data_IF_138735850737
#
_entry.id   IF_138735850737
#
_cell.length_a   1.000
_cell.length_b   1.000
_cell.length_c   1.000
_cell.angle_alpha   90.00
_cell.angle_beta   90.00
_cell.angle_gamma   90.00
#
_symmetry.space_group_name_H-M   'P 1'
#
loop_
_entity.id
_entity.type
_entity.pdbx_description
1 polymer ?
#
# COMPACT_ATOMS: atom_id res chain seq x y z
N UNK A 1 -1.07 -16.76 12.52
CA UNK A 1 0.79 -17.29 13.75
C UNK A 1 0.72 -16.07 14.98
N UNK A 2 0.75 -14.85 15.34
CA UNK A 2 0.26 -14.59 16.26
C UNK A 2 -1.84 -14.14 16.03
N UNK A 3 -1.57 -13.76 17.47
CA UNK A 3 -3.32 -13.01 17.87
C UNK A 3 -2.86 -12.26 18.68
N UNK A 4 -3.63 -10.95 18.70
CA UNK A 4 -3.56 -9.85 19.60
C UNK A 4 -4.68 -9.50 20.46
N UNK A 5 -4.37 -9.31 22.02
CA UNK A 5 -4.90 -9.56 22.59
C UNK A 5 -6.31 -7.64 22.43
N UNK A 6 -5.81 -6.75 22.16
CA UNK A 6 -6.15 -5.38 21.44
C UNK A 6 -7.03 -6.10 20.42
N UNK A 7 -8.71 -5.01 20.50
CA UNK A 7 -9.60 -5.34 19.27
C UNK A 7 -9.03 -4.96 18.02
N UNK A 8 -8.99 -5.89 16.81
CA UNK A 8 -8.20 -5.35 15.37
C UNK A 8 -9.76 -5.07 14.82
N UNK A 9 -9.41 -4.29 14.07
CA UNK A 9 -10.19 -3.16 12.93
C UNK A 9 -10.50 -4.21 12.04
N UNK A 10 -11.87 -3.96 11.06
CA UNK A 10 -11.94 -4.64 9.72
C UNK A 10 -12.09 -2.98 8.89
N UNK A 11 -11.43 -3.28 8.22
CA UNK A 11 -12.05 -1.69 7.41
C UNK A 11 -12.93 -2.18 5.59
N UNK A 12 -13.80 -2.36 5.46
CA UNK A 12 -14.45 -2.71 4.05
C UNK A 12 -14.38 -1.58 3.38
N UNK A 13 -13.40 -1.98 2.04
CA UNK A 13 -13.61 -0.85 0.72
C UNK A 13 -13.69 -1.57 -0.34
N UNK A 14 -14.92 -1.04 -1.23
CA UNK A 14 -15.32 -1.78 -2.20
C UNK A 14 -15.85 -3.42 -2.37
N UNK A 15 -15.80 -4.06 -1.34
CA UNK A 15 -15.92 -5.61 -0.81
C UNK A 15 -15.00 -6.17 0.41
N UNK A 16 -13.93 -5.23 -0.46
CA UNK A 16 -12.16 -6.11 -0.05
C UNK A 16 -12.56 -5.59 1.67
N UNK A 17 -12.26 -6.70 2.52
CA UNK A 17 -11.53 -6.45 4.15
C UNK A 17 -10.26 -6.24 4.44
N UNK A 18 -10.39 -5.40 4.70
CA UNK A 18 -8.31 -5.31 5.11
C UNK A 18 -8.07 -4.86 6.78
N UNK A 19 -7.71 -5.59 7.50
CA UNK A 19 -7.17 -5.88 8.67
C UNK A 19 -8.08 -7.12 9.04
N UNK A 20 -8.13 -7.05 10.68
CA UNK A 20 -8.34 -8.47 11.56
C UNK A 20 -7.11 -9.40 12.08
N UNK A 21 -7.49 -9.97 12.62
CA UNK A 21 -6.32 -11.08 12.89
C UNK A 21 -5.18 -11.46 12.43
N UNK A 22 -4.57 -11.71 12.15
CA UNK A 22 -3.28 -12.04 10.80
C UNK A 22 -3.51 -13.53 10.85
N UNK A 23 -3.88 -13.23 9.52
CA UNK A 23 -4.28 -14.52 9.08
C UNK A 23 -6.33 -14.56 9.09
N UNK A 24 -6.85 -13.65 9.50
CA UNK A 24 -8.40 -13.98 9.44
C UNK A 24 -9.21 -13.70 7.96
N UNK A 25 -8.43 -12.21 7.60
CA UNK A 25 -8.40 -12.07 6.05
C UNK A 25 -6.85 -11.53 5.45
N UNK A 26 -7.19 -12.42 3.59
CA UNK A 26 -5.98 -12.42 3.23
C UNK A 26 -5.27 -11.03 2.94
N UNK A 27 -3.96 -10.77 3.04
CA UNK A 27 -3.35 -9.13 3.06
C UNK A 27 -3.68 -8.72 1.48
N UNK A 28 -3.82 -7.68 1.31
CA UNK A 28 -4.46 -6.78 0.17
C UNK A 28 -3.08 -6.77 -0.90
N UNK A 29 -2.50 -6.93 -2.06
CA UNK A 29 -1.42 -6.66 -2.31
C UNK A 29 -1.65 -5.45 -3.49
N UNK A 30 -1.32 -4.86 -3.39
CA UNK A 30 -0.82 -3.54 -4.10
C UNK A 30 0.51 -3.47 -4.92
N UNK A 31 -0.01 -3.06 -6.23
CA UNK A 31 0.69 -2.48 -7.57
C UNK A 31 1.05 -1.52 -7.97
N UNK A 32 2.34 -0.89 -7.79
CA UNK A 32 2.37 0.74 -8.49
C UNK A 32 2.18 0.57 -10.12
N UNK A 33 1.21 1.49 -10.89
CA UNK A 33 1.16 1.48 -11.67
C UNK A 33 1.69 3.21 -12.54
N UNK A 34 2.06 3.29 -13.31
CA UNK A 34 2.20 4.95 -14.32
C UNK A 34 3.76 5.50 -13.40
N UNK A 35 4.35 4.83 -12.27
CA UNK A 35 5.33 5.49 -11.42
C UNK A 35 6.69 5.80 -12.12
N UNK A 36 7.52 6.43 -11.94
CA UNK A 36 8.70 7.17 -12.33
C UNK A 36 9.58 5.85 -12.84
N UNK A 37 9.73 6.43 -14.54
CA UNK A 37 10.17 5.45 -15.35
C UNK A 37 10.06 4.45 -15.34
N UNK A 38 8.24 4.05 -15.60
CA UNK A 38 7.72 2.92 -16.06
C UNK A 38 7.78 2.82 -17.56
N UNK A 39 8.01 1.44 -18.36
CA UNK A 39 8.82 0.98 -19.38
C UNK A 39 7.36 1.69 -20.53
N UNK A 40 5.96 1.54 -20.01
CA UNK A 40 4.97 1.97 -21.10
C UNK A 40 4.31 3.44 -20.95
N UNK A 41 5.00 3.83 -20.00
CA UNK A 41 5.03 5.48 -19.45
C UNK A 41 6.03 6.20 -21.00
N UNK A 42 5.35 7.10 -21.80
CA UNK A 42 5.90 8.03 -22.87
C UNK A 42 6.01 9.12 -22.82
N UNK A 43 5.40 9.69 -21.66
CA UNK A 43 5.36 11.33 -21.59
C UNK A 43 5.09 11.38 -19.94
N UNK A 44 5.63 11.43 -18.60
CA UNK A 44 5.08 11.04 -17.21
C UNK A 44 4.24 12.70 -17.27
N UNK A 45 4.55 13.76 -17.55
CA UNK A 45 3.85 15.11 -17.67
C UNK A 45 3.02 15.13 -18.28
N UNK A 46 2.48 14.72 -19.58
CA UNK A 46 1.58 14.59 -20.14
C UNK A 46 0.67 13.19 -19.87
N UNK A 47 0.62 12.70 -18.91
CA UNK A 47 0.44 11.18 -19.01
C UNK A 47 -0.11 10.69 -20.37
N UNK A 48 1.05 10.11 -21.39
CA UNK A 48 0.84 9.23 -22.69
C UNK A 48 1.93 7.92 -21.84
N UNK A 49 0.76 7.35 -22.57
CA UNK A 49 1.43 5.88 -22.36
C UNK A 49 0.97 5.01 -23.57
N UNK A 50 1.37 3.82 -23.37
CA UNK A 50 0.90 2.80 -24.10
C UNK A 50 -0.41 1.72 -23.80
N UNK A 51 -1.33 2.17 -23.84
CA UNK A 51 -2.91 1.09 -23.31
C UNK A 51 -3.08 0.24 -23.24
N UNK A 52 -2.13 -0.51 -24.18
CA UNK A 52 -2.63 -1.85 -24.42
C UNK A 52 -1.88 -3.06 -23.14
N UNK A 53 -0.32 -2.23 -23.58
CA UNK A 53 0.51 -2.92 -22.38
C UNK A 53 -0.11 -2.38 -20.65
N UNK A 54 -0.29 -1.34 -20.26
CA UNK A 54 -0.78 -1.09 -19.17
C UNK A 54 -2.90 -2.11 -19.04
N UNK A 55 -3.17 -2.03 -19.81
CA UNK A 55 -4.53 -2.96 -19.95
C UNK A 55 -4.04 -4.28 -19.64
N UNK A 56 -2.70 -5.32 -19.97
CA UNK A 56 -2.03 -6.42 -19.86
C UNK A 56 -1.71 -6.91 -18.56
N UNK A 57 -1.19 -5.55 -17.89
CA UNK A 57 -0.52 -5.79 -16.51
C UNK A 57 -1.40 -5.54 -15.74
N UNK A 58 -2.89 -5.27 -15.92
CA UNK A 58 -3.48 -4.60 -14.79
C UNK A 58 -4.44 -6.28 -14.80
N UNK A 59 -4.98 -7.17 -16.07
CA UNK A 59 -5.55 -8.08 -16.18
C UNK A 59 -4.58 -9.40 -15.51
N UNK A 60 -3.15 -9.11 -16.20
CA UNK A 60 -2.37 -10.10 -14.96
C UNK A 60 -2.74 -10.30 -13.83
N UNK A 61 -2.84 -9.51 -13.34
CA UNK A 61 -2.71 -9.55 -11.34
C UNK A 61 -4.16 -9.47 -11.73
N UNK A 62 -5.16 -9.37 -12.30
CA UNK A 62 -6.38 -9.61 -12.18
C UNK A 62 -6.50 -11.61 -12.01
N UNK A 63 -5.91 -12.21 -13.11
CA UNK A 63 -5.41 -13.68 -13.33
C UNK A 63 -5.17 -14.05 -12.05
N UNK A 64 -3.49 -13.81 -11.32
CA UNK A 64 -3.16 -14.25 -10.64
C UNK A 64 -4.12 -13.99 -8.74
N UNK A 65 -4.92 -12.87 -9.09
CA UNK A 65 -5.68 -12.90 -7.66
C UNK A 65 -6.51 -14.09 -8.12
N UNK A 66 -7.43 -14.45 -8.93
CA UNK A 66 -8.81 -15.16 -9.00
C UNK A 66 -7.74 -16.49 -8.79
N UNK A 67 -6.71 -16.88 -9.39
CA UNK A 67 -5.87 -17.85 -9.15
C UNK A 67 -5.61 -18.26 -7.27
N UNK A 68 -5.15 -17.20 -6.98
CA UNK A 68 -4.52 -17.46 -5.54
C UNK A 68 -5.55 -17.24 -4.24
N UNK A 69 -6.80 -16.58 -4.82
CA UNK A 69 -7.84 -15.61 -4.03
C UNK A 69 -7.61 -14.78 -3.20
N UNK A 70 -5.81 -13.95 -3.19
CA UNK A 70 -5.53 -13.01 -2.65
C UNK A 70 -6.09 -11.93 -3.19
N UNK A 71 -6.78 -10.77 -2.56
CA UNK A 71 -7.22 -9.08 -3.10
C UNK A 71 -6.12 -8.62 -3.54
N UNK A 72 -6.47 -7.42 -4.53
CA UNK A 72 -5.52 -6.43 -4.97
C UNK A 72 -5.95 -5.26 -4.92
N UNK A 73 -5.18 -4.28 -5.61
CA UNK A 73 -5.22 -2.91 -5.41
C UNK A 73 -4.46 -2.40 -6.19
N UNK A 74 -4.64 -1.03 -7.05
CA UNK A 74 -3.65 -0.62 -7.61
C UNK A 74 -3.31 1.18 -7.68
N UNK A 75 -1.82 0.93 -7.08
CA UNK A 75 -1.32 2.33 -6.35
C UNK A 75 -1.70 3.02 -8.14
N UNK A 76 -1.95 3.95 -8.30
CA UNK A 76 -2.27 5.15 -9.55
C UNK A 76 -1.17 6.25 -9.20
N UNK A 77 0.27 6.21 -9.41
CA UNK A 77 0.51 7.35 -9.21
C UNK A 77 0.62 8.43 -10.40
N UNK A 78 0.96 9.29 -10.06
CA UNK A 78 0.76 10.60 -11.09
C UNK A 78 2.10 11.32 -10.70
N UNK A 79 2.59 13.08 -11.39
CA UNK A 79 3.54 13.48 -11.16
C UNK A 79 3.04 15.06 -11.81
N UNK A 80 2.19 15.09 -12.19
CA UNK A 80 1.01 16.04 -12.82
C UNK A 80 0.13 15.73 -12.79
N UNK A 81 -0.85 17.31 -12.28
CA UNK A 81 -2.74 16.99 -12.45
C UNK A 81 -3.01 16.52 -14.24
N UNK A 82 -2.47 16.62 -15.07
CA UNK A 82 -2.95 16.18 -16.28
C UNK A 82 -2.66 14.89 -16.17
N UNK A 83 -1.63 14.18 -15.81
CA UNK A 83 -0.93 12.61 -16.06
C UNK A 83 -1.62 12.03 -15.23
N UNK A 84 -2.39 12.57 -13.78
CA UNK A 84 -2.71 11.67 -13.26
C UNK A 84 -4.67 11.60 -12.91
N UNK A 85 -4.97 12.19 -13.67
CA UNK A 85 -6.39 12.24 -13.98
C UNK A 85 -6.65 11.31 -15.42
N UNK A 86 -5.71 11.01 -16.70
CA UNK A 86 -5.63 10.12 -17.65
C UNK A 86 -5.11 8.83 -16.72
N UNK A 87 -4.14 8.76 -16.28
CA UNK A 87 -4.10 7.60 -15.66
C UNK A 87 -5.13 6.63 -14.66
N UNK A 88 -6.13 7.55 -13.72
CA UNK A 88 -7.02 7.33 -12.98
C UNK A 88 -8.47 6.94 -14.06
N UNK A 89 -8.76 7.81 -15.17
CA UNK A 89 -9.56 7.33 -16.37
C UNK A 89 -9.39 5.80 -16.61
N UNK A 90 -8.21 5.96 -17.38
CA UNK A 90 -7.87 4.91 -18.01
C UNK A 90 -7.99 3.73 -16.95
N UNK A 91 -7.18 3.28 -15.73
CA UNK A 91 -7.31 2.45 -14.67
C UNK A 91 -9.38 2.10 -14.49
N UNK A 92 -9.88 3.15 -14.61
CA UNK A 92 -11.41 3.10 -14.42
C UNK A 92 -12.29 3.05 -14.69
N UNK A 93 -11.62 2.56 -16.39
CA UNK A 93 -12.26 1.70 -17.42
C UNK A 93 -11.68 0.41 -17.36
N UNK A 94 -10.78 0.08 -17.10
CA UNK A 94 -10.28 -1.50 -16.97
C UNK A 94 -10.43 -2.11 -15.81
N UNK A 95 -10.81 -1.69 -14.78
CA UNK A 95 -11.03 -2.70 -13.63
C UNK A 95 -11.59 -1.78 -12.59
N UNK A 96 -12.53 -2.86 -11.75
CA UNK A 96 -13.17 -2.49 -10.32
C UNK A 96 -12.45 -2.10 -9.57
N UNK A 97 -11.28 -2.51 -9.16
CA UNK A 97 -10.57 -2.72 -8.15
C UNK A 97 -10.15 -1.61 -6.97
N UNK A 98 -10.25 -1.50 -5.98
CA UNK A 98 -10.18 -0.48 -5.47
C UNK A 98 -8.45 0.75 -5.74
N UNK A 99 -8.52 1.89 -5.96
CA UNK A 99 -7.13 2.77 -6.04
C UNK A 99 -6.77 3.37 -4.82
N UNK A 100 -5.11 3.26 -5.18
CA UNK A 100 -4.74 4.49 -4.16
C UNK A 100 -4.13 5.54 -5.43
N UNK A 101 -4.29 6.73 -4.83
CA UNK A 101 -4.24 8.19 -5.35
C UNK A 101 -2.78 8.39 -5.09
N UNK A 102 -1.97 8.41 -5.92
CA UNK A 102 -0.51 8.69 -5.45
C UNK A 102 -0.28 10.00 -5.72
N UNK A 103 -0.26 11.39 -5.37
CA UNK A 103 0.19 12.10 -6.06
C UNK A 103 2.03 12.55 -5.89
N UNK A 104 2.42 11.94 -5.60
CA UNK A 104 3.87 12.08 -4.74
C UNK A 104 4.29 13.10 -4.04
N UNK A 105 3.14 13.64 -2.89
CA UNK A 105 3.32 14.29 -1.95
C UNK A 105 3.19 16.06 -2.73
N UNK A 106 2.65 15.84 -3.92
CA UNK A 106 2.31 17.63 -4.74
C UNK A 106 0.97 18.06 -4.19
N UNK A 107 0.24 18.64 -3.63
CA UNK A 107 -1.36 19.32 -2.95
C UNK A 107 -1.76 19.97 -4.62
N UNK A 108 -0.94 20.38 -4.88
CA UNK A 108 -1.60 20.89 -6.86
C UNK A 108 -2.36 19.38 -7.70
N UNK A 109 -1.61 18.20 -7.53
CA UNK A 109 -1.84 17.12 -8.07
C UNK A 109 -2.69 16.15 -7.50
N UNK A 110 -2.37 16.47 -6.23
CA UNK A 110 -3.28 15.60 -5.26
C UNK A 110 -4.84 16.14 -5.55
N UNK A 111 -5.11 17.16 -5.21
CA UNK A 111 -6.03 18.72 -5.82
C UNK A 111 -6.83 18.04 -6.51
N UNK A 112 -5.99 18.02 -7.88
CA UNK A 112 -7.43 17.82 -9.42
C UNK A 112 -6.99 16.21 -9.53
N UNK A 113 -6.45 15.52 -9.17
CA UNK A 113 -6.86 13.79 -8.97
C UNK A 113 -8.21 13.70 -8.00
N UNK A 114 -8.34 14.08 -6.84
CA UNK A 114 -9.29 13.73 -5.94
C UNK A 114 -10.43 14.45 -6.59
N UNK A 115 -10.57 15.80 -6.78
CA UNK A 115 -11.63 16.47 -7.62
C UNK A 115 -12.31 15.54 -8.81
N UNK A 116 -11.22 15.06 -9.96
CA UNK A 116 -11.70 14.38 -10.91
C UNK A 116 -12.52 13.11 -10.16
N UNK A 117 -11.94 12.31 -9.04
CA UNK A 117 -12.42 11.06 -8.71
C UNK A 117 -13.90 11.30 -7.70
N UNK A 118 -13.66 12.65 -7.48
CA UNK A 118 -15.42 12.88 -7.13
C UNK A 118 -16.36 12.97 -8.05
N UNK A 119 -15.44 13.69 -9.54
CA UNK A 119 -16.61 13.77 -10.75
C UNK A 119 -17.19 13.41 -11.42
N UNK A 120 -16.27 12.01 -11.29
CA UNK A 120 -16.01 10.81 -12.48
C UNK A 120 -17.04 9.62 -11.51
N UNK A 121 -17.27 9.90 -10.56
CA UNK A 121 -18.36 9.00 -8.97
C UNK A 121 -17.28 7.67 -8.50
N UNK A 122 -15.87 7.72 -8.43
CA UNK A 122 -14.71 7.08 -7.93
C UNK A 122 -14.63 6.83 -7.05
N UNK A 123 -15.42 7.87 -5.68
CA UNK A 123 -15.22 7.73 -4.53
C UNK A 123 -15.33 6.94 -3.25
N UNK A 124 -16.12 5.71 -3.88
CA UNK A 124 -15.79 4.37 -2.95
C UNK A 124 -15.21 3.67 -2.97
N UNK A 125 -14.27 3.82 -4.10
CA UNK A 125 -12.67 2.96 -4.02
C UNK A 125 -11.57 3.45 -4.47
N UNK A 126 -11.53 5.08 -4.15
CA UNK A 126 -10.71 5.70 -3.91
C UNK A 126 -9.57 5.83 -2.69
N UNK A 127 -8.62 5.56 -2.57
CA UNK A 127 -8.06 5.89 -1.02
C UNK A 127 -6.96 6.84 -1.36
N UNK A 128 -6.52 7.96 -0.66
CA UNK A 128 -6.04 8.59 -1.05
C UNK A 128 -3.72 8.18 -0.41
N UNK A 129 -2.97 8.56 -0.66
CA UNK A 129 -2.22 7.82 -0.42
C UNK A 129 -0.80 9.15 -0.82
N UNK A 130 -0.47 9.33 0.13
CA UNK A 130 -0.52 9.16 1.29
C UNK A 130 -0.60 10.51 2.45
N UNK A 131 -1.16 10.21 3.62
CA UNK A 131 -1.25 11.18 4.68
C UNK A 131 0.06 10.62 5.58
N UNK A 132 1.00 12.12 5.92
CA UNK A 132 1.76 12.32 7.04
C UNK A 132 1.69 13.06 8.24
N UNK A 133 2.45 12.74 9.55
CA UNK A 133 2.19 13.69 10.71
C UNK A 133 2.65 15.12 10.39
N UNK A 134 3.30 15.69 8.96
CA UNK A 134 3.89 16.89 8.29
C UNK A 134 2.63 17.53 7.03
N UNK A 135 1.59 16.49 7.14
CA UNK A 135 0.42 17.18 6.29
C UNK A 135 -0.40 18.23 6.85
N UNK A 136 -0.40 19.27 6.28
CA UNK A 136 -1.26 20.44 6.39
C UNK A 136 -2.73 20.60 6.78
N UNK A 137 -3.02 20.85 7.50
CA UNK A 137 -5.15 21.23 7.30
C UNK A 137 -5.89 21.10 6.03
N UNK A 138 -4.76 21.60 5.06
CA UNK A 138 -5.69 22.16 3.67
C UNK A 138 -5.50 20.61 2.97
N UNK A 139 -3.97 19.39 3.02
CA UNK A 139 -4.50 18.18 2.73
C UNK A 139 -5.73 17.79 3.21
N UNK A 140 -6.06 17.51 4.60
CA UNK A 140 -7.09 16.85 5.11
C UNK A 140 -8.21 17.21 4.59
N UNK A 141 -8.61 19.07 4.51
CA UNK A 141 -10.11 19.65 4.17
C UNK A 141 -10.07 19.33 2.16
N UNK A 142 -8.92 19.00 1.78
CA UNK A 142 -8.99 18.46 0.26
C UNK A 142 -9.63 17.44 0.25
N UNK A 143 -9.35 16.24 1.07
CA UNK A 143 -10.09 14.85 1.07
C UNK A 143 -11.69 14.71 1.37
N UNK A 144 -11.93 15.96 2.83
CA UNK A 144 -12.67 15.69 3.10
C UNK A 144 -14.21 16.74 1.88
N UNK A 145 -13.60 17.12 1.19
CA UNK A 145 -14.69 18.38 0.22
C UNK A 145 -14.94 17.49 -1.00
N UNK A 146 -13.80 16.28 -1.55
CA UNK A 146 -13.87 15.81 -2.34
C UNK A 146 -14.65 14.23 -1.72
N UNK A 147 -15.03 13.96 -0.53
CA UNK A 147 -15.79 12.63 -0.28
C UNK A 147 -14.99 11.70 -0.36
N UNK A 148 -14.06 11.54 0.24
CA UNK A 148 -13.07 10.43 0.35
C UNK A 148 -12.57 10.20 1.79
N UNK A 149 -12.89 9.06 2.49
CA UNK A 149 -12.70 8.96 4.20
C UNK A 149 -12.18 7.63 4.12
N UNK A 150 -10.68 7.61 3.16
CA UNK A 150 -10.21 6.86 3.07
C UNK A 150 -8.92 7.20 3.12
N UNK A 151 -7.42 6.50 3.50
CA UNK A 151 -6.45 7.26 2.86
C UNK A 151 -5.38 6.28 4.10
N UNK A 152 -4.09 6.13 3.19
CA UNK A 152 -2.59 5.75 3.67
C UNK A 152 -2.18 6.73 4.53
N UNK A 153 -1.62 5.85 5.93
CA UNK A 153 -1.02 7.09 7.15
C UNK A 153 0.42 6.55 6.99
N UNK A 154 1.26 7.09 6.39
CA UNK A 154 2.64 6.79 6.21
C UNK A 154 3.87 7.80 7.22
N UNK A 155 4.42 6.45 8.31
CA UNK A 155 4.95 6.65 9.69
C UNK A 155 6.17 7.33 8.98
N UNK A 156 6.06 8.18 8.16
CA UNK A 156 7.29 9.10 7.80
C UNK A 156 8.05 9.92 9.15
N UNK A 157 8.98 9.98 9.77
CA UNK A 157 9.23 10.56 10.59
C UNK A 157 11.22 11.09 10.47
N UNK A 158 11.95 12.32 11.02
CA UNK A 158 13.55 12.00 10.74
C UNK A 158 14.19 10.76 11.54
N UNK A 159 13.32 10.93 12.72
CA UNK A 159 13.83 10.01 13.13
C UNK A 159 13.52 7.85 12.60
N UNK A 160 13.92 7.80 12.22
CA UNK A 160 13.71 6.72 10.64
C UNK A 160 13.71 5.66 11.66
N UNK A 161 14.39 5.10 12.72
CA UNK A 161 14.52 4.21 13.33
C UNK A 161 14.48 4.00 14.46
N UNK A 162 13.58 5.23 14.92
CA UNK A 162 12.77 4.88 16.18
C UNK A 162 11.10 4.59 16.46
N UNK A 163 11.02 4.00 16.83
CA UNK A 163 10.13 3.09 16.94
C UNK A 163 8.67 3.97 17.17
N UNK A 164 8.92 4.49 18.63
CA UNK A 164 8.17 5.21 19.36
C UNK A 164 7.92 6.80 18.97
N UNK A 165 8.89 7.45 17.89
CA UNK A 165 8.86 8.57 17.13
C UNK A 165 7.44 7.74 15.76
N UNK A 166 7.40 7.07 15.47
CA UNK A 166 6.74 6.50 14.08
C UNK A 166 5.64 6.14 14.98
N UNK A 167 5.37 5.67 16.19
CA UNK A 167 3.76 5.63 16.92
C UNK A 167 2.96 7.20 17.17
N UNK A 168 4.10 8.57 17.47
CA UNK A 168 3.72 9.47 17.99
C UNK A 168 3.00 10.14 16.26
N UNK A 169 3.90 9.76 15.70
CA UNK A 169 3.18 10.40 14.35
C UNK A 169 2.10 9.88 13.52
N UNK A 170 1.59 8.95 14.24
CA UNK A 170 0.55 8.38 13.87
C UNK A 170 -0.82 8.80 14.86
N UNK A 171 -0.16 9.04 16.01
CA UNK A 171 -1.45 9.58 17.30
C UNK A 171 -1.60 11.23 16.62
N UNK A 172 -0.58 11.91 16.02
CA UNK A 172 -0.54 13.27 15.81
C UNK A 172 -1.51 13.27 14.20
N UNK A 173 -1.91 11.85 13.20
CA UNK A 173 -2.49 11.83 11.80
C UNK A 173 -3.77 11.55 12.78
N UNK A 174 -3.57 10.45 13.57
CA UNK A 174 -4.84 9.90 14.61
C UNK A 174 -6.38 11.04 14.62
N UNK A 175 -5.63 11.70 15.34
CA UNK A 175 -6.44 13.39 15.49
C UNK A 175 -7.11 14.11 14.41
N UNK A 176 -5.87 14.04 13.37
CA UNK A 176 -6.68 15.26 12.05
C UNK A 176 -7.50 14.13 11.44
N UNK A 177 -7.32 12.69 11.56
CA UNK A 177 -8.69 11.94 10.16
C UNK A 177 -9.90 12.12 11.36
N UNK A 178 -9.82 12.37 12.49
CA UNK A 178 -11.15 12.24 13.39
C UNK A 178 -11.93 13.64 13.05
N UNK A 179 -11.12 14.74 12.83
CA UNK A 179 -11.58 16.19 12.86
C UNK A 179 -12.09 16.15 11.26
N UNK A 180 -11.63 15.65 10.11
CA UNK A 180 -11.91 15.56 8.50
C UNK A 180 -12.35 14.78 8.19
N UNK A 181 -13.08 13.59 9.24
CA UNK A 181 -14.00 12.40 8.53
C UNK A 181 -13.33 11.46 8.12
N UNK A 182 -11.70 11.63 7.98
CA UNK A 182 -11.43 9.88 7.40
C UNK A 182 -11.63 9.04 8.10
N UNK A 183 -12.02 8.11 7.75
CA UNK A 183 -12.27 6.69 9.02
C UNK A 183 -11.77 5.51 8.57
N UNK A 184 -11.42 5.22 7.34
CA UNK A 184 -10.94 3.85 6.95
C UNK A 184 -9.21 4.30 6.82
N UNK A 185 -8.80 3.81 7.37
CA UNK A 185 -6.96 4.06 7.39
C UNK A 185 -6.55 3.20 7.52
N UNK A 186 -5.18 3.11 6.41
CA UNK A 186 -4.45 2.09 6.44
C UNK A 186 -2.90 2.67 6.59
N UNK A 187 -2.38 1.99 7.72
CA UNK A 187 -0.82 2.54 7.98
C UNK A 187 0.41 1.89 7.35
N UNK A 188 1.02 2.64 7.17
CA UNK A 188 2.11 2.15 6.44
C UNK A 188 3.54 2.69 7.27
N UNK A 189 4.13 1.53 7.16
CA UNK A 189 5.09 1.84 8.61
C UNK A 189 6.25 2.17 8.36
N UNK A 190 7.03 2.41 6.59
CA UNK A 190 7.64 3.11 6.11
C UNK A 190 9.00 2.08 5.91
N UNK A 191 9.65 2.44 5.00
CA UNK A 191 10.36 1.40 4.64
C UNK A 191 11.23 2.10 3.73
N UNK A 192 12.58 2.62 3.74
CA UNK A 192 13.45 3.41 2.74
C UNK A 192 15.00 2.21 2.37
N UNK A 193 15.04 2.15 3.68
CA UNK A 193 16.94 0.45 3.62
C UNK A 193 16.37 -0.68 4.08
N UNK A 194 17.22 -1.40 4.19
CA UNK A 194 17.55 -2.85 4.96
C UNK A 194 17.34 -2.39 6.46
N UNK A 195 18.24 -1.57 7.19
CA UNK A 195 17.90 -0.98 8.75
C UNK A 195 16.01 -0.98 8.89
N UNK A 196 15.63 0.35 8.04
CA UNK A 196 14.23 0.65 8.41
C UNK A 196 13.19 -0.87 7.76
N UNK A 197 13.69 -1.67 7.58
CA UNK A 197 12.34 -2.75 7.27
C UNK A 197 12.54 -3.17 8.59
N UNK A 198 13.44 -3.76 9.38
CA UNK A 198 13.27 -4.45 10.60
C UNK A 198 12.37 -3.50 11.49
N UNK A 199 12.58 -2.22 11.67
CA UNK A 199 11.96 -1.22 12.18
C UNK A 199 10.16 -1.08 11.92
N UNK A 200 10.26 -1.20 10.48
CA UNK A 200 8.97 -1.01 10.03
C UNK A 200 8.37 -2.25 10.51
N UNK A 201 8.42 -3.58 10.57
CA UNK A 201 7.87 -5.10 10.51
C UNK A 201 7.62 -4.76 12.45
N UNK A 202 8.81 -4.35 13.46
CA UNK A 202 8.21 -3.96 14.43
C UNK A 202 7.43 -3.40 14.97
N UNK A 203 7.38 -1.99 14.30
CA UNK A 203 6.11 -0.90 14.42
C UNK A 203 4.95 -1.56 13.95
N UNK A 204 4.81 -1.85 12.75
CA UNK A 204 3.43 -2.63 12.54
C UNK A 204 2.76 -3.58 13.52
N UNK A 205 3.97 -4.45 14.18
CA UNK A 205 3.44 -5.37 16.05
C UNK A 205 2.92 -4.44 16.30
N UNK A 206 3.27 -3.15 17.02
CA UNK A 206 3.00 -1.95 17.55
C UNK A 206 1.77 -1.48 17.62
N UNK A 207 1.88 -0.95 16.15
CA UNK A 207 0.13 -0.59 15.45
C UNK A 207 -0.70 -1.54 15.63
N UNK A 208 -0.51 -3.08 15.46
CA UNK A 208 -1.89 -4.19 16.29
C UNK A 208 -2.12 -4.33 17.30
N UNK A 209 -0.60 -4.00 18.18
CA UNK A 209 -0.61 -4.39 19.98
C UNK A 209 -1.63 -2.52 20.26
N UNK A 210 -1.18 -1.59 19.68
CA UNK A 210 -1.83 -0.65 20.69
C UNK A 210 -2.91 0.17 20.44
N UNK A 211 -3.23 0.15 18.92
CA UNK A 211 -4.24 0.61 18.05
C UNK A 211 -5.35 0.21 17.47
N UNK A 212 -4.78 -1.57 17.35
CA UNK A 212 -5.30 -2.48 16.50
C UNK A 212 -5.88 -2.18 14.93
N UNK A 213 -4.83 -1.37 14.59
CA UNK A 213 -5.25 -0.90 13.03
C UNK A 213 -4.48 -1.84 12.15
N UNK A 214 -4.67 -1.77 10.48
CA UNK A 214 -4.25 -2.78 10.25
C UNK A 214 -2.66 -1.61 8.80
N UNK A 215 -2.51 -2.46 8.98
CA UNK A 215 -1.03 -2.42 8.70
C UNK A 215 -0.26 -3.04 7.34
N UNK A 216 0.92 -2.37 6.98
CA UNK A 216 1.62 -2.57 5.86
C UNK A 216 2.96 -1.77 5.23
N UNK A 217 3.52 -2.07 4.65
CA UNK A 217 4.17 -0.96 3.75
C UNK A 217 4.84 -1.03 2.17
N UNK A 218 5.42 -0.40 2.03
CA UNK A 218 6.23 -0.27 0.61
C UNK A 218 7.76 -1.12 0.68
N UNK A 219 7.70 -2.76 1.32
CA UNK A 219 9.38 -3.12 1.83
C UNK A 219 9.97 -3.20 0.65
N UNK A 220 9.43 -3.41 -0.44
CA UNK A 220 10.70 -3.17 -1.68
C UNK A 220 11.63 -2.47 -2.14
N UNK A 221 10.84 -1.14 -0.91
CA UNK A 221 11.90 0.00 -1.09
C UNK A 221 13.52 -0.51 -0.56
N UNK A 222 13.36 -1.40 0.63
CA UNK A 222 14.84 -1.65 1.29
C UNK A 222 15.67 -2.10 0.30
N UNK A 223 15.72 -2.51 -0.68
CA UNK A 223 16.75 -3.32 -1.90
C UNK A 223 16.86 -2.29 -3.24
N UNK A 224 15.69 -1.16 -3.42
CA UNK A 224 15.45 -0.21 -4.75
C UNK A 224 16.47 0.90 -4.04
N UNK A 225 16.79 1.17 -3.17
CA UNK A 225 17.33 2.17 -2.58
C UNK A 225 18.75 1.84 -2.89
N UNK A 226 19.11 0.38 -2.73
CA UNK A 226 20.48 0.23 -3.18
C UNK A 226 20.61 -0.99 -4.46
N UNK A 227 19.50 -0.73 -5.13
CA UNK A 227 19.77 -1.64 -6.50
C UNK A 227 21.07 -1.95 -6.68
N UNK A 228 21.81 -0.96 -7.20
CA UNK A 228 22.97 -1.23 -7.59
C UNK A 228 23.86 -1.98 -7.19
N UNK A 229 24.19 -1.67 -6.21
CA UNK A 229 25.57 -2.75 -5.08
C UNK A 229 24.51 -4.08 -4.78
N UNK A 230 23.10 -4.22 -4.74
CA UNK A 230 22.99 -5.36 -4.95
C UNK A 230 23.07 -6.16 -5.98
N UNK A 231 22.82 -5.58 -7.32
CA UNK A 231 23.41 -6.08 -8.64
C UNK A 231 24.33 -6.63 -8.66
N UNK A 232 25.26 -5.64 -8.45
CA UNK A 232 27.23 -5.95 -7.91
C UNK A 232 27.27 -7.20 -7.33
N UNK A 233 26.85 -7.18 -5.93
CA UNK A 233 27.04 -8.29 -5.54
C UNK A 233 26.45 -9.69 -5.61
N UNK A 234 24.87 -9.97 -5.92
CA UNK A 234 24.38 -10.88 -6.09
C UNK A 234 23.59 -10.89 -7.48
N UNK A 235 23.98 -10.19 -8.39
CA UNK A 235 23.69 -10.45 -10.09
C UNK A 235 22.12 -9.77 -9.79
N UNK A 236 21.54 -9.69 -11.38
CA UNK A 236 20.01 -9.20 -11.49
C UNK A 236 18.75 -9.89 -10.85
N UNK A 237 19.32 -11.59 -10.60
CA UNK A 237 18.42 -12.54 -10.07
C UNK A 237 18.42 -12.53 -9.11
N UNK A 238 19.41 -12.55 -8.01
CA UNK A 238 19.85 -11.88 -7.03
C UNK A 238 19.02 -11.04 -5.87
N UNK A 239 18.99 -9.60 -7.19
CA UNK A 239 18.34 -8.74 -6.68
C UNK A 239 16.81 -8.51 -6.66
N UNK A 240 16.29 -9.53 -7.24
CA UNK A 240 14.79 -9.81 -7.25
C UNK A 240 14.39 -11.01 -6.53
N UNK A 241 15.35 -11.66 -5.73
CA UNK A 241 15.16 -12.80 -4.35
C UNK A 241 15.35 -11.70 -3.57
N UNK A 242 16.03 -10.92 -3.47
CA UNK A 242 16.17 -10.06 -2.28
C UNK A 242 14.50 -8.97 -1.93
N UNK A 243 14.65 -8.42 -3.23
CA UNK A 243 13.10 -7.87 -3.17
C UNK A 243 12.17 -8.58 -2.28
N UNK A 244 12.19 -9.96 -3.27
CA UNK A 244 10.60 -10.64 -2.67
C UNK A 244 10.73 -10.79 -1.19
N UNK A 245 12.28 -11.37 -0.60
CA UNK A 245 12.34 -11.48 0.66
C UNK A 245 12.29 -10.26 1.37
N UNK A 246 12.50 -9.29 1.13
CA UNK A 246 11.84 -7.85 2.13
C UNK A 246 10.39 -7.81 1.72
N UNK A 247 10.14 -8.09 0.82
CA UNK A 247 8.08 -8.08 0.65
C UNK A 247 7.71 -8.82 1.73
N UNK A 248 8.26 -10.14 1.76
CA UNK A 248 7.47 -11.33 2.75
C UNK A 248 7.73 -10.88 4.12
N UNK A 249 8.85 -10.61 4.62
CA UNK A 249 9.29 -10.40 5.48
C UNK A 249 8.27 -9.67 6.62
N UNK A 250 7.51 -8.49 5.64
CA UNK A 250 6.05 -8.25 5.94
C UNK A 250 4.67 -8.99 6.51
N UNK A 251 4.85 -9.48 5.54
CA UNK A 251 3.58 -10.67 5.29
C UNK A 251 3.79 -11.55 6.87
N UNK A 252 5.09 -12.37 6.84
CA UNK A 252 5.51 -13.16 7.80
C UNK A 252 4.93 -12.40 9.07
N UNK A 253 5.12 -11.20 9.32
CA UNK A 253 4.94 -10.51 10.85
C UNK A 253 3.77 -10.22 10.64
N UNK A 254 2.37 -10.61 10.08
CA UNK A 254 1.01 -10.17 10.01
C UNK A 254 0.47 -8.52 9.39
N UNK A 255 1.20 -8.80 8.13
CA UNK A 255 0.77 -7.34 7.78
C UNK A 255 -0.46 -7.45 6.44
N UNK A 256 -1.62 -6.35 6.79
CA UNK A 256 -2.66 -6.54 6.35
C UNK A 256 -2.56 -6.31 4.82
N UNK A 257 -1.65 -5.36 4.22
CA UNK A 257 -1.58 -5.06 3.18
C UNK A 257 -0.06 -4.78 2.84
N UNK A 258 0.14 -5.02 1.66
CA UNK A 258 1.94 -4.81 0.98
C UNK A 258 1.79 -3.94 -0.07
N UNK A 259 2.29 -3.02 0.00
CA UNK A 259 2.65 -2.26 -1.78
C UNK A 259 3.79 -2.93 -2.31
N UNK A 260 3.63 -3.63 -3.17
CA UNK A 260 4.82 -4.52 -3.20
C UNK A 260 5.85 -3.55 -4.39
N UNK A 261 5.51 -2.60 -4.88
CA UNK A 261 6.19 -2.24 -6.15
C UNK A 261 5.81 -1.97 -7.45
N UNK A 262 6.57 -2.18 -8.03
CA UNK A 262 6.34 -2.31 -9.47
C UNK A 262 4.80 -3.30 -10.21
N UNK A 263 4.29 -3.39 -10.65
CA UNK A 263 3.19 -3.87 -11.10
C UNK A 263 3.45 -5.26 -11.79
N UNK A 264 4.42 -5.25 -12.52
CA UNK A 264 5.01 -6.63 -13.32
C UNK A 264 5.36 -7.41 -12.09
N UNK A 265 5.86 -7.20 -10.88
CA UNK A 265 6.68 -7.74 -10.22
C UNK A 265 5.37 -9.09 -9.27
N UNK A 266 4.12 -8.33 -9.97
CA UNK A 266 3.04 -9.67 -9.01
C UNK A 266 3.09 -10.82 -9.44
N UNK A 267 3.97 -11.76 -10.51
CA UNK A 267 4.14 -12.98 -10.95
C UNK A 267 4.91 -13.75 -10.07
N UNK A 268 5.81 -12.72 -8.76
CA UNK A 268 6.76 -13.34 -7.98
C UNK A 268 5.89 -13.02 -6.63
N UNK A 269 5.07 -12.00 -6.45
CA UNK A 269 4.77 -11.77 -5.26
C UNK A 269 3.17 -12.71 -4.78
N UNK A 270 2.24 -12.79 -5.74
CA UNK A 270 0.78 -13.40 -5.46
C UNK A 270 1.18 -14.91 -5.34
N UNK A 271 2.08 -15.82 -5.83
CA UNK A 271 1.79 -17.06 -5.13
C UNK A 271 2.89 -17.44 -3.94
N UNK A 272 3.75 -16.22 -3.73
CA UNK A 272 4.99 -16.19 -2.83
C UNK A 272 3.80 -15.87 -0.99
N UNK A 273 3.03 -14.94 -1.78
CA UNK A 273 1.89 -14.47 -0.55
C UNK A 273 1.09 -15.58 -0.22
N UNK A 274 0.65 -16.47 -1.40
CA UNK A 274 -0.39 -16.84 -1.34
C UNK A 274 0.15 -18.17 -0.42
N UNK A 275 1.24 -18.95 -0.38
CA UNK A 275 2.03 -19.76 0.41
C UNK A 275 2.03 -19.56 1.89
N UNK A 276 2.47 -18.38 2.32
CA UNK A 276 2.26 -17.78 3.80
C UNK A 276 1.13 -17.81 4.43
N UNK A 277 0.00 -16.94 3.30
CA UNK A 277 -0.85 -17.12 4.01
C UNK A 277 -1.73 -18.29 4.21
N UNK A 278 -2.03 -18.95 3.55
CA UNK A 278 -2.22 -20.60 3.61
C UNK A 278 -1.69 -21.29 4.34
N UNK A 279 -0.36 -21.28 4.95
CA UNK A 279 0.40 -21.97 6.10
C UNK A 279 -0.63 -21.40 7.18
N UNK A 280 -0.64 -19.97 7.51
CA UNK A 280 -1.09 -19.30 8.96
C UNK A 280 -2.76 -19.93 9.16
N UNK A 281 -3.40 -20.16 7.66
CA UNK A 281 -4.85 -20.18 7.80
C UNK A 281 -4.73 -22.11 8.36
N UNK A 282 -3.44 -22.93 8.08
CA UNK A 282 -3.74 -24.34 9.04
C UNK A 282 -3.19 -23.41 10.00
N UNK A 283 -2.10 -22.57 10.87
CA UNK A 283 -2.22 -22.35 12.45
C UNK A 283 -3.80 -21.99 12.92
N UNK A 284 -4.59 -21.27 12.39
CA UNK A 284 -6.00 -20.95 12.79
C UNK A 284 -6.69 -21.62 12.85
N UNK A 285 -6.58 -23.12 11.65
CA UNK A 285 -7.87 -24.28 11.85
C UNK A 285 -7.29 -24.92 13.45
N UNK A 286 -5.92 -24.97 13.36
CA UNK A 286 -5.72 -26.57 14.61
C UNK A 286 -5.40 -25.31 16.14
N UNK A 287 -5.89 -23.93 16.54
CA UNK A 287 -5.95 -23.18 17.29
C UNK A 287 -4.45 -23.14 18.00
N UNK A 288 -3.38 -22.93 17.32
CA UNK A 288 -2.05 -23.21 17.43
C UNK A 288 -1.79 -21.45 17.30
N UNK A 289 -1.61 -20.72 17.68
CA UNK A 289 -1.37 -19.27 17.37
C UNK A 289 -0.72 -18.59 19.11
N UNK A 290 0.48 -17.75 19.03
CA UNK A 290 0.50 -17.22 19.51
C UNK A 290 0.25 -16.12 20.36
N UNK A 291 -0.19 -15.71 21.18
CA UNK A 291 -0.63 -14.52 22.07
C UNK A 291 0.08 -13.58 22.14
N UNK A 292 -0.04 -12.56 21.82
CA UNK A 292 1.08 -11.37 21.96
C UNK A 292 -0.57 -9.97 22.43
#
# INVERSE_FOLDING_TARGET
MFRYSFEQKIFEIKGLKIGGQPGENPPILIGSIFYHKHKIVEDEKKGIFNKSEAEALIKKVEELSDKTKIPYMFDVVGSTAEAIVKYIDFVATVTQAPILVDALSDIAVATAALKHVKEVGLTDRAIYNSLTAKSKDEEYKIIQENGIDKAVLLLYTDKVLDVEARLKSLEIMLEKTKIYGISKLLVDTFVIDIPTLSIAMKTGIEVKRRYGLPFGCGAHNAISAQRKSFKERFGSEGVKVCELASNLATIVVGADFLLYGPIEAALDIFPSVYTIYTSYRYLKRMNQTIQI
#
